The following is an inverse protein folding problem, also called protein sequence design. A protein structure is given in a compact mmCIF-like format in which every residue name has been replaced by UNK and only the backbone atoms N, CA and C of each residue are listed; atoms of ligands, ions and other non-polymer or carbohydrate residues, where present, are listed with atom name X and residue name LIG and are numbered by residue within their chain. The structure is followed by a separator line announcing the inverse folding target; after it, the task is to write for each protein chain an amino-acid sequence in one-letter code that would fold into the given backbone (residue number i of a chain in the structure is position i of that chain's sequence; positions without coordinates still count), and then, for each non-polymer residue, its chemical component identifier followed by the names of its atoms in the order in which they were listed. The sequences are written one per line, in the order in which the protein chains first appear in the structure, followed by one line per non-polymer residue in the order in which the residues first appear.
data_IF_659928313996
#
_entry.id   IF_659928313996
#
_cell.length_a   1.000
_cell.length_b   1.000
_cell.length_c   1.000
_cell.angle_alpha   90.00
_cell.angle_beta   90.00
_cell.angle_gamma   90.00
#
_symmetry.space_group_name_H-M   'P 1'
#
loop_
_entity.id
_entity.type
_entity.pdbx_description
1 polymer ?
#
# COMPACT_ATOMS: atom_id res chain seq x y z
N UNK A 1 -6.95 18.38 -3.51
CA UNK A 1 -6.22 17.98 -3.40
C UNK A 1 -5.52 17.40 -2.23
N UNK A 2 -4.08 16.51 -2.51
CA UNK A 2 -3.77 16.37 -0.86
C UNK A 2 -1.82 17.09 -0.63
N UNK A 3 -2.04 17.78 0.24
CA UNK A 3 -1.05 18.16 0.98
C UNK A 3 -0.77 18.43 2.08
N UNK A 4 0.50 17.70 2.50
CA UNK A 4 0.82 17.55 4.04
C UNK A 4 2.51 17.69 4.08
N UNK A 5 3.38 17.95 5.22
CA UNK A 5 4.24 18.47 5.12
C UNK A 5 4.88 16.78 5.75
N UNK A 6 5.97 16.41 5.03
CA UNK A 6 6.90 15.03 5.42
C UNK A 6 8.20 15.42 6.74
N UNK A 7 8.05 14.43 7.45
CA UNK A 7 9.08 15.46 8.58
C UNK A 7 9.71 13.65 8.53
N UNK A 8 9.66 12.63 8.78
CA UNK A 8 9.91 11.44 9.05
C UNK A 8 10.68 10.52 7.29
N UNK A 9 11.18 10.02 7.61
CA UNK A 9 11.62 8.76 6.17
C UNK A 9 11.40 7.48 6.32
N UNK A 10 11.86 6.97 4.74
CA UNK A 10 11.59 5.33 5.24
C UNK A 10 10.23 4.91 3.86
N UNK A 11 10.07 3.72 4.25
CA UNK A 11 9.40 2.80 3.43
C UNK A 11 7.68 2.79 3.70
N UNK A 12 6.99 3.68 3.18
CA UNK A 12 5.69 3.61 3.49
C UNK A 12 4.84 3.33 1.67
N UNK A 13 3.44 3.54 1.66
CA UNK A 13 2.55 3.28 0.64
C UNK A 13 1.15 3.85 0.93
N UNK A 14 0.59 4.24 -0.28
CA UNK A 14 -0.93 4.84 -0.42
C UNK A 14 -1.61 3.73 -1.01
N UNK A 15 -2.66 4.08 -0.34
CA UNK A 15 -3.58 2.58 -1.39
C UNK A 15 -5.21 4.11 -1.24
N UNK A 16 -6.24 3.92 -2.25
CA UNK A 16 -7.25 4.21 -2.21
C UNK A 16 -8.10 4.17 -1.02
N UNK A 17 -9.02 5.18 -0.01
CA UNK A 17 -10.07 5.05 1.08
C UNK A 17 -11.26 5.08 0.67
N UNK A 18 -11.48 4.82 -0.52
CA UNK A 18 -12.95 4.60 -0.75
C UNK A 18 -13.47 3.08 -1.39
N UNK A 19 -14.23 3.07 -1.12
CA UNK A 19 -15.14 1.84 -1.22
C UNK A 19 -14.13 0.32 -1.47
N UNK A 20 -13.91 -0.83 -2.19
CA UNK A 20 -12.90 -1.75 -2.54
C UNK A 20 -11.50 -1.50 -3.14
N UNK A 21 -11.53 0.18 -3.82
CA UNK A 21 -10.62 0.40 -4.76
C UNK A 21 -9.01 0.19 -4.20
N UNK A 22 -9.16 -0.31 -3.33
CA UNK A 22 -7.42 -0.74 -2.99
C UNK A 22 -7.55 -1.77 -3.36
N UNK A 23 -8.52 -2.99 -3.03
CA UNK A 23 -7.99 -4.43 -3.61
C UNK A 23 -8.09 -4.47 -5.17
N UNK A 24 -8.97 -3.08 -5.71
CA UNK A 24 -8.84 -3.41 -7.19
C UNK A 24 -7.16 -2.84 -7.63
N UNK A 25 -6.59 -2.87 -6.79
CA UNK A 25 -5.26 -2.18 -6.95
C UNK A 25 -4.98 -1.06 -7.21
N UNK A 26 -5.75 -0.35 -6.69
CA UNK A 26 -5.24 1.18 -6.08
C UNK A 26 -4.70 1.53 -4.92
N UNK A 27 -3.13 1.02 -5.16
CA UNK A 27 -2.11 1.29 -4.29
C UNK A 27 -0.71 1.38 -4.63
N UNK A 28 0.27 2.08 -4.53
CA UNK A 28 1.59 2.26 -4.57
C UNK A 28 2.17 2.45 -3.27
N UNK A 29 4.06 2.05 -3.37
CA UNK A 29 4.79 2.32 -2.25
C UNK A 29 4.94 4.03 -3.04
N UNK A 30 4.96 3.85 -1.51
CA UNK A 30 5.48 5.23 -1.08
C UNK A 30 7.00 6.10 -0.64
N UNK A 31 7.97 5.74 -0.97
CA UNK A 31 9.59 6.07 -0.59
C UNK A 31 9.51 7.47 -0.08
N UNK A 32 10.18 7.64 0.61
CA UNK A 32 10.83 8.72 1.18
C UNK A 32 12.22 9.01 1.84
N UNK A 33 12.70 8.88 0.89
CA UNK A 33 14.02 9.76 1.17
C UNK A 33 14.86 10.22 2.09
N UNK A 34 15.90 9.84 3.46
CA UNK A 34 16.18 10.57 4.11
C UNK A 34 16.94 11.60 3.83
N UNK A 35 16.84 12.93 5.09
CA UNK A 35 17.60 13.98 4.18
C UNK A 35 19.24 14.27 4.55
N UNK A 36 19.84 13.25 5.14
CA UNK A 36 21.05 12.84 5.16
C UNK A 36 20.92 11.70 4.74
N UNK A 37 22.22 11.52 4.72
CA UNK A 37 22.80 9.92 3.67
C UNK A 37 22.85 8.71 5.16
N UNK A 38 22.10 7.54 5.08
CA UNK A 38 21.90 6.91 5.93
C UNK A 38 23.60 5.82 6.12
N UNK A 39 23.29 5.82 7.50
CA UNK A 39 24.45 5.04 8.11
C UNK A 39 25.23 3.63 7.51
N UNK A 40 24.07 3.24 6.49
CA UNK A 40 24.61 2.34 5.87
C UNK A 40 25.33 2.39 4.40
N UNK A 41 25.69 1.14 3.54
CA UNK A 41 25.87 1.58 2.26
C UNK A 41 25.36 0.07 1.43
N UNK A 42 24.87 0.07 0.20
CA UNK A 42 24.00 -0.83 -0.67
C UNK A 42 24.56 -0.05 -1.99
N UNK A 43 25.00 -1.41 -2.89
CA UNK A 43 24.74 -1.61 -4.29
C UNK A 43 23.85 -0.67 -4.82
N UNK A 44 22.43 -1.06 -4.22
CA UNK A 44 21.00 -1.48 -5.18
C UNK A 44 19.93 -1.34 -4.08
N UNK A 45 19.16 -1.15 -4.31
CA UNK A 45 17.55 -0.90 -3.71
C UNK A 45 16.49 -1.36 -4.60
N UNK A 46 15.73 -1.92 -3.93
CA UNK A 46 14.65 -2.56 -4.49
C UNK A 46 13.25 -2.55 -3.87
N UNK A 47 12.58 -2.03 -4.18
CA UNK A 47 10.59 -2.14 -3.59
C UNK A 47 10.03 -3.03 -3.62
N UNK A 48 9.78 -4.05 -2.67
CA UNK A 48 8.94 -5.50 -3.35
C UNK A 48 7.41 -4.59 -2.35
N UNK A 49 6.29 -4.29 -3.02
CA UNK A 49 4.94 -4.30 -2.76
C UNK A 49 4.21 -5.68 -2.63
N UNK A 50 3.96 -6.19 -2.06
CA UNK A 50 2.93 -7.63 -1.91
C UNK A 50 1.54 -7.35 -1.28
N UNK A 51 0.95 -8.20 -2.40
CA UNK A 51 -0.64 -7.49 -2.28
C UNK A 51 -1.24 -9.06 -2.99
N UNK A 52 -2.48 -9.75 -2.55
CA UNK A 52 -2.69 -10.80 -2.99
C UNK A 52 -3.82 -10.53 -4.21
N UNK A 53 -4.36 -11.25 -5.14
CA UNK A 53 -5.11 -10.73 -5.87
C UNK A 53 -6.81 -12.13 -5.53
N UNK A 54 -7.10 -11.69 -6.11
CA UNK A 54 -8.57 -11.99 -6.46
C UNK A 54 -9.22 -12.21 -7.98
N UNK A 55 -9.51 -12.93 -8.49
CA UNK A 55 -10.70 -13.22 -9.57
C UNK A 55 -11.73 -12.67 -9.81
N UNK A 56 -12.68 -12.95 -8.26
CA UNK A 56 -13.84 -12.79 -7.61
C UNK A 56 -13.94 -10.95 -8.00
N UNK A 57 -15.03 -10.16 -8.16
CA UNK A 57 -15.62 -9.14 -8.21
C UNK A 57 -15.37 -8.61 -6.43
N UNK A 58 -14.54 -7.55 -6.02
CA UNK A 58 -14.16 -7.05 -4.95
C UNK A 58 -15.09 -6.81 -4.00
N UNK A 59 -16.14 -6.62 -4.65
CA UNK A 59 -17.77 -6.22 -3.75
C UNK A 59 -18.20 -7.51 -2.95
N UNK A 60 -18.15 -8.55 -4.13
CA UNK A 60 -18.58 -10.07 -4.00
C UNK A 60 -18.27 -10.46 -2.43
N UNK A 61 -16.64 -10.27 -2.51
CA UNK A 61 -15.50 -10.95 -1.65
C UNK A 61 -15.76 -9.73 -0.18
N UNK A 62 -16.03 -8.88 -0.33
CA UNK A 62 -16.41 -7.92 0.94
C UNK A 62 -17.88 -8.24 1.18
N UNK A 63 -18.88 -8.88 0.39
CA UNK A 63 -19.86 -9.00 0.86
C UNK A 63 -20.24 -10.11 1.67
N UNK A 64 -19.60 -11.38 1.30
CA UNK A 64 -19.01 -12.49 1.77
C UNK A 64 -18.42 -12.87 3.23
N UNK A 65 -17.29 -11.67 3.30
CA UNK A 65 -17.06 -11.51 4.74
C UNK A 65 -17.73 -10.96 5.77
N UNK A 66 -18.86 -10.45 5.34
CA UNK A 66 -19.67 -9.37 6.39
C UNK A 66 -20.96 -10.83 6.45
N UNK A 67 -20.69 -11.60 5.77
CA UNK A 67 -22.15 -12.21 6.32
C UNK A 67 -21.67 -13.82 7.10
N UNK A 68 -19.99 -13.75 7.35
CA UNK A 68 -19.89 -15.44 7.44
C UNK A 68 -18.27 -15.05 7.95
N UNK A 69 -17.93 -15.37 9.10
CA UNK A 69 -16.86 -14.99 9.28
C UNK A 69 -15.69 -16.24 9.23
N UNK A 70 -15.54 -17.20 8.71
CA UNK A 70 -14.65 -18.20 8.05
C UNK A 70 -14.99 -18.36 6.84
N UNK A 71 -15.40 -17.23 5.67
CA UNK A 71 -14.86 -16.66 3.90
C UNK A 71 -13.65 -16.65 4.08
#
# INVERSE_FOLDING_TARGET
TYRFTVKQSGTYWYHAHSDVQEIEGLYGPLVIEPKAREPYRYDREYTLLLADWHDTRPETVFANLKKQSDY
#
